data_IF_941450425419
#
_entry.id   IF_941450425419
#
_cell.length_a   1.000
_cell.length_b   1.000
_cell.length_c   1.000
_cell.angle_alpha   90.00
_cell.angle_beta   90.00
_cell.angle_gamma   90.00
#
_symmetry.space_group_name_H-M   'P 1'
#
loop_
_entity.id
_entity.type
_entity.pdbx_description
1 polymer ?
#
# COMPACT_ATOMS: atom_id res chain seq x y z
N UNK A 1 -15.20 42.90 -49.53
CA UNK A 1 -16.06 42.23 -50.43
C UNK A 1 -15.67 41.58 -51.35
N UNK A 2 -15.23 40.63 -51.51
CA UNK A 2 -14.50 39.96 -53.19
C UNK A 2 -15.00 38.75 -53.09
N UNK A 3 -15.26 38.20 -54.76
CA UNK A 3 -16.07 37.18 -55.30
C UNK A 3 -14.80 36.09 -55.61
N UNK A 4 -15.25 34.95 -55.25
CA UNK A 4 -15.34 34.02 -55.35
C UNK A 4 -14.47 33.19 -56.71
N UNK A 5 -14.31 32.25 -56.73
CA UNK A 5 -13.74 30.61 -57.64
C UNK A 5 -13.11 31.32 -59.14
N UNK A 6 -11.82 30.28 -59.15
CA UNK A 6 -12.05 28.62 -60.00
C UNK A 6 -10.77 27.75 -59.98
N UNK A 7 -11.55 26.20 -59.57
CA UNK A 7 -10.46 25.64 -59.49
C UNK A 7 -9.38 25.31 -60.72
N UNK A 8 -8.42 24.75 -60.32
CA UNK A 8 -7.27 23.66 -61.08
C UNK A 8 -6.74 22.48 -60.76
N UNK A 9 -6.72 21.05 -61.30
CA UNK A 9 -6.31 20.00 -60.82
C UNK A 9 -5.37 20.20 -61.22
N UNK A 10 -4.20 20.01 -59.99
CA UNK A 10 -2.71 19.30 -60.44
C UNK A 10 -2.58 18.02 -60.02
N UNK A 11 -2.35 17.19 -61.03
CA UNK A 11 -1.99 15.95 -61.05
C UNK A 11 -0.67 15.95 -61.79
N UNK A 12 0.50 16.19 -60.84
CA UNK A 12 2.05 15.75 -61.14
C UNK A 12 2.34 14.55 -60.52
N UNK A 13 1.61 13.35 -60.92
CA UNK A 13 2.56 11.55 -60.55
C UNK A 13 3.53 11.67 -61.04
N UNK A 14 4.91 10.92 -60.68
CA UNK A 14 5.96 10.28 -61.20
C UNK A 14 7.28 11.27 -60.95
N UNK A 15 7.66 11.04 -59.65
CA UNK A 15 9.08 11.02 -59.09
C UNK A 15 8.63 10.53 -57.34
N UNK A 16 7.83 9.18 -57.31
CA UNK A 16 7.76 8.50 -55.93
C UNK A 16 8.22 7.29 -55.75
N UNK A 17 9.22 6.78 -56.43
CA UNK A 17 10.11 5.74 -56.38
C UNK A 17 11.62 5.39 -56.13
N UNK A 18 12.21 6.57 -55.41
CA UNK A 18 13.27 5.86 -55.12
C UNK A 18 13.83 6.89 -53.32
N UNK A 19 13.14 6.67 -52.32
CA UNK A 19 14.12 6.97 -51.27
C UNK A 19 13.05 6.21 -50.11
N UNK A 20 13.00 4.63 -50.44
CA UNK A 20 12.73 3.70 -49.02
C UNK A 20 14.73 3.29 -48.94
N UNK A 21 15.59 4.05 -48.88
CA UNK A 21 16.64 3.51 -48.13
C UNK A 21 16.13 3.30 -47.04
N UNK A 22 16.03 1.82 -46.47
CA UNK A 22 16.24 1.06 -45.10
C UNK A 22 16.73 2.16 -44.10
N UNK A 23 16.24 2.55 -43.44
CA UNK A 23 16.84 2.89 -42.12
C UNK A 23 17.11 1.78 -41.47
N UNK A 24 18.02 0.49 -41.53
CA UNK A 24 18.81 -0.30 -40.76
C UNK A 24 19.07 0.22 -39.06
N UNK A 25 18.07 1.22 -38.26
CA UNK A 25 18.23 1.07 -37.05
C UNK A 25 18.04 -0.66 -36.34
N UNK A 26 19.93 -1.01 -36.14
CA UNK A 26 20.70 -1.77 -35.87
C UNK A 26 19.53 -2.27 -35.09
N UNK A 27 18.65 -2.92 -34.94
CA UNK A 27 17.97 -3.91 -33.78
C UNK A 27 18.93 -4.81 -33.52
N UNK A 28 19.88 -4.78 -32.78
CA UNK A 28 20.52 -6.18 -32.20
C UNK A 28 20.07 -6.52 -31.75
N UNK A 29 19.75 -7.82 -31.47
CA UNK A 29 19.07 -8.52 -30.00
C UNK A 29 20.07 -8.02 -29.09
N UNK A 30 18.90 -7.79 -27.81
CA UNK A 30 19.47 -7.36 -26.41
C UNK A 30 19.45 -8.50 -25.46
N UNK A 31 20.29 -8.49 -24.41
CA UNK A 31 20.01 -9.21 -23.13
C UNK A 31 19.97 -8.23 -22.05
N UNK A 32 18.61 -8.96 -21.01
CA UNK A 32 18.09 -8.57 -20.12
C UNK A 32 18.15 -9.36 -19.03
N UNK A 33 17.77 -8.77 -17.57
CA UNK A 33 16.81 -10.01 -16.62
C UNK A 33 15.62 -10.13 -17.27
N UNK A 34 14.72 -11.66 -17.12
CA UNK A 34 13.50 -12.25 -17.34
C UNK A 34 12.76 -10.99 -16.37
N UNK A 35 11.78 -10.76 -16.85
CA UNK A 35 11.00 -10.25 -16.01
C UNK A 35 11.05 -8.51 -16.01
N UNK A 36 12.23 -7.95 -16.02
CA UNK A 36 12.36 -6.67 -15.54
C UNK A 36 11.98 -5.62 -16.60
N UNK A 37 11.68 -5.70 -17.56
CA UNK A 37 10.68 -5.38 -19.13
C UNK A 37 9.32 -5.46 -18.42
N UNK A 38 8.50 -5.42 -17.37
CA UNK A 38 7.63 -5.10 -16.77
C UNK A 38 7.85 -4.27 -15.74
N UNK A 39 8.63 -4.72 -14.33
CA UNK A 39 9.01 -3.92 -13.34
C UNK A 39 10.00 -4.41 -12.93
N UNK A 40 10.96 -3.63 -12.66
CA UNK A 40 12.61 -4.12 -12.30
C UNK A 40 12.92 -4.49 -10.61
N UNK A 41 11.46 -4.23 -9.86
CA UNK A 41 11.39 -4.72 -8.71
C UNK A 41 10.46 -6.27 -8.45
N UNK A 42 11.53 -7.30 -7.82
CA UNK A 42 10.53 -8.15 -7.14
C UNK A 42 10.33 -8.38 -6.05
N UNK A 43 8.99 -8.36 -4.93
CA UNK A 43 9.00 -8.82 -4.16
C UNK A 43 8.85 -9.79 -3.77
N UNK A 44 9.98 -10.62 -2.73
CA UNK A 44 9.64 -11.93 -2.24
C UNK A 44 9.28 -12.39 -0.48
N UNK A 45 8.41 -12.59 -0.37
CA UNK A 45 7.71 -13.16 0.98
C UNK A 45 8.55 -14.75 0.64
N UNK A 46 8.58 -14.75 2.16
CA UNK A 46 9.56 -16.04 2.46
C UNK A 46 9.23 -16.00 4.19
N UNK A 47 9.18 -17.59 4.71
CA UNK A 47 9.15 -18.26 6.00
C UNK A 47 10.31 -19.01 5.93
N UNK A 48 11.21 -19.13 6.96
CA UNK A 48 12.59 -19.54 6.95
C UNK A 48 13.05 -19.70 5.66
N UNK A 49 14.14 -20.66 5.37
CA UNK A 49 14.95 -20.61 3.59
C UNK A 49 14.08 -20.57 2.61
N UNK A 50 14.40 -19.97 1.77
CA UNK A 50 13.60 -19.85 0.73
C UNK A 50 14.48 -19.03 -0.40
N UNK A 51 13.81 -18.63 -2.03
CA UNK A 51 15.03 -18.42 -2.73
C UNK A 51 13.60 -17.58 -4.35
N UNK A 52 14.96 -16.53 -4.66
CA UNK A 52 14.26 -15.87 -5.93
C UNK A 52 15.32 -16.98 -7.19
N UNK A 53 14.41 -17.10 -8.18
CA UNK A 53 15.10 -17.39 -9.44
C UNK A 53 15.17 -16.60 -10.38
N UNK A 54 16.88 -16.14 -10.87
CA UNK A 54 17.14 -14.87 -11.75
C UNK A 54 17.64 -15.96 -13.05
N UNK A 55 17.10 -15.37 -14.21
CA UNK A 55 17.94 -15.50 -15.48
C UNK A 55 17.83 -14.40 -16.52
N UNK A 56 18.35 -14.72 -17.35
CA UNK A 56 18.40 -13.72 -18.17
C UNK A 56 18.25 -14.11 -19.64
N UNK A 57 16.88 -13.39 -20.18
CA UNK A 57 16.36 -13.34 -21.41
C UNK A 57 17.50 -12.18 -22.72
N UNK A 58 17.07 -12.99 -23.92
CA UNK A 58 17.96 -12.14 -25.04
C UNK A 58 16.26 -12.00 -25.98
N UNK A 59 16.27 -11.28 -26.75
CA UNK A 59 15.13 -10.99 -27.70
C UNK A 59 14.66 -11.54 -28.90
N UNK A 60 15.69 -12.72 -29.02
CA UNK A 60 15.96 -13.72 -29.96
C UNK A 60 17.03 -14.51 -29.41
N UNK A 61 16.60 -16.01 -30.23
CA UNK A 61 17.30 -17.00 -30.33
C UNK A 61 18.93 -16.71 -30.63
N UNK A 62 20.07 -17.17 -29.51
CA UNK A 62 21.29 -16.71 -29.71
C UNK A 62 21.57 -17.76 -30.96
N UNK A 63 22.73 -17.15 -31.78
CA UNK A 63 23.29 -18.22 -32.60
C UNK A 63 24.27 -18.81 -31.62
N UNK A 64 25.15 -18.11 -30.73
CA UNK A 64 26.60 -18.48 -30.05
C UNK A 64 26.42 -18.51 -28.88
N UNK A 65 27.07 -18.94 -28.01
CA UNK A 65 26.51 -19.25 -26.65
C UNK A 65 27.23 -17.72 -25.86
N UNK A 66 25.76 -17.33 -25.10
CA UNK A 66 25.87 -16.07 -24.15
C UNK A 66 25.99 -16.47 -22.91
N UNK A 67 26.98 -15.42 -22.46
CA UNK A 67 27.59 -15.80 -20.59
C UNK A 67 27.04 -14.61 -20.07
N UNK A 68 26.32 -14.92 -19.09
CA UNK A 68 26.18 -13.91 -17.63
C UNK A 68 26.02 -14.22 -16.41
N UNK A 69 26.14 -13.39 -15.51
CA UNK A 69 26.92 -12.99 -13.98
C UNK A 69 26.01 -12.24 -13.63
N UNK A 70 25.43 -12.61 -12.24
CA UNK A 70 24.39 -12.33 -11.57
C UNK A 70 25.33 -11.77 -10.43
N UNK A 71 25.07 -10.54 -9.80
CA UNK A 71 26.33 -10.10 -8.81
C UNK A 71 25.21 -9.36 -7.64
N UNK A 72 25.25 -9.06 -6.60
CA UNK A 72 24.79 -8.12 -5.56
C UNK A 72 25.67 -7.09 -5.82
N UNK A 73 24.82 -5.70 -6.18
CA UNK A 73 24.78 -4.44 -5.95
C UNK A 73 24.53 -3.46 -5.27
N UNK A 74 24.87 -3.49 -3.96
CA UNK A 74 24.26 -2.53 -3.15
C UNK A 74 24.70 -1.14 -3.18
N UNK A 75 25.36 -0.73 -4.13
CA UNK A 75 26.04 0.76 -4.53
C UNK A 75 24.85 1.61 -5.41
N UNK A 76 23.86 0.28 -5.72
CA UNK A 76 22.31 1.38 -6.20
C UNK A 76 21.20 1.05 -5.21
N UNK A 77 21.44 0.73 -4.39
CA UNK A 77 20.24 1.08 -3.19
C UNK A 77 19.82 2.26 -3.01
N UNK A 78 20.64 3.15 -3.07
CA UNK A 78 20.44 4.87 -2.31
C UNK A 78 19.22 5.51 -3.48
N UNK A 79 20.19 5.30 -4.75
CA UNK A 79 19.61 5.93 -5.90
C UNK A 79 17.90 5.75 -5.90
N UNK A 80 17.74 4.08 -5.94
CA UNK A 80 16.66 3.43 -5.97
C UNK A 80 15.73 4.01 -4.83
N UNK A 81 16.45 4.34 -3.76
CA UNK A 81 15.27 4.76 -2.59
C UNK A 81 14.81 5.90 -2.98
N UNK A 82 15.80 7.06 -3.28
CA UNK A 82 15.65 8.30 -3.50
C UNK A 82 14.76 8.10 -4.71
N UNK A 83 14.61 8.04 -6.10
CA UNK A 83 13.73 7.61 -7.07
C UNK A 83 12.13 7.22 -6.89
N UNK A 84 12.35 6.21 -6.04
CA UNK A 84 11.33 5.35 -5.11
C UNK A 84 10.36 6.12 -3.89
N UNK A 85 11.09 7.02 -3.53
CA UNK A 85 10.56 7.55 -2.24
C UNK A 85 10.38 6.15 -1.02
N UNK A 86 11.76 5.79 -1.07
CA UNK A 86 11.69 4.46 -0.05
C UNK A 86 12.79 4.51 0.64
N UNK A 87 12.78 3.97 2.11
CA UNK A 87 14.16 3.94 2.86
C UNK A 87 14.86 1.88 2.95
N UNK A 88 14.70 1.33 2.25
CA UNK A 88 15.35 0.25 2.12
C UNK A 88 16.41 0.37 2.86
N UNK A 89 16.87 -0.98 3.60
CA UNK A 89 18.32 -0.64 3.54
C UNK A 89 18.55 -2.50 2.96
N UNK A 90 20.52 -2.37 2.48
CA UNK A 90 20.80 -3.54 1.91
C UNK A 90 20.80 -4.72 3.06
N UNK A 91 20.30 -6.11 3.03
CA UNK A 91 20.48 -6.83 3.65
C UNK A 91 22.13 -8.02 4.63
N UNK A 92 22.12 -7.76 5.44
CA UNK A 92 23.29 -8.22 6.05
C UNK A 92 24.13 -9.41 4.31
N UNK A 93 25.27 -9.71 4.70
CA UNK A 93 26.20 -10.23 3.55
C UNK A 93 25.88 -11.78 3.90
N UNK A 94 25.48 -12.42 4.87
CA UNK A 94 25.68 -13.38 5.48
C UNK A 94 24.03 -14.01 5.30
N UNK A 95 23.13 -13.39 5.36
CA UNK A 95 22.01 -13.32 5.40
C UNK A 95 21.29 -14.20 4.22
N UNK A 96 22.44 -13.87 2.88
CA UNK A 96 21.71 -14.41 1.23
C UNK A 96 22.50 -14.84 0.66
N UNK A 97 22.87 -15.66 -0.29
CA UNK A 97 23.88 -16.14 -1.18
C UNK A 97 23.07 -16.27 -2.68
N UNK A 98 23.98 -15.84 -3.55
CA UNK A 98 23.73 -16.02 -5.05
C UNK A 98 24.77 -17.64 -5.71
N UNK A 99 23.60 -18.78 -5.51
CA UNK A 99 24.40 -19.74 -6.04
C UNK A 99 24.11 -19.81 -7.36
N UNK A 100 24.81 -20.52 -8.47
CA UNK A 100 25.34 -20.71 -9.57
C UNK A 100 24.87 -19.25 -9.85
N UNK A 101 25.80 -18.26 -9.52
CA UNK A 101 25.66 -16.67 -10.27
C UNK A 101 26.27 -16.78 -11.91
N UNK A 102 26.80 -17.81 -11.92
CA UNK A 102 27.39 -17.77 -13.60
C UNK A 102 26.00 -18.64 -14.60
N UNK A 103 25.34 -17.61 -15.39
CA UNK A 103 24.36 -18.18 -16.13
C UNK A 103 24.92 -18.16 -17.94
N UNK A 104 23.88 -18.88 -18.32
CA UNK A 104 24.61 -19.19 -19.94
C UNK A 104 22.92 -19.52 -21.31
N UNK A 105 22.89 -18.74 -22.18
CA UNK A 105 22.19 -18.82 -23.36
C UNK A 105 22.89 -19.93 -24.07
N UNK A 106 22.01 -20.92 -24.31
CA UNK A 106 22.67 -21.61 -25.59
C UNK A 106 23.08 -21.50 -26.68
N UNK A 107 23.61 -21.86 -27.95
CA UNK A 107 23.06 -21.75 -28.99
C UNK A 107 21.67 -22.55 -29.33
N UNK A 108 20.48 -21.92 -30.23
CA UNK A 108 19.18 -21.41 -30.27
C UNK A 108 18.18 -21.68 -28.96
N UNK A 109 18.60 -21.25 -28.17
CA UNK A 109 17.92 -20.96 -26.95
C UNK A 109 17.57 -19.44 -27.12
N UNK A 110 17.15 -18.94 -26.24
CA UNK A 110 16.75 -17.14 -25.67
C UNK A 110 16.80 -17.00 -24.78
N UNK A 111 16.31 -18.18 -23.92
CA UNK A 111 16.46 -17.66 -21.95
C UNK A 111 17.72 -19.17 -21.43
N UNK A 112 18.65 -18.53 -20.24
CA UNK A 112 19.18 -18.78 -19.57
C UNK A 112 19.05 -19.71 -18.73
N UNK A 113 20.18 -20.81 -17.94
CA UNK A 113 19.96 -21.20 -17.03
C UNK A 113 19.99 -20.05 -15.79
N UNK A 114 18.99 -20.86 -14.85
CA UNK A 114 19.28 -20.03 -13.74
C UNK A 114 20.12 -19.47 -12.62
N UNK A 115 20.18 -18.49 -12.14
CA UNK A 115 21.12 -18.57 -10.52
C UNK A 115 20.36 -18.12 -9.84
N UNK A 116 20.28 -18.72 -8.79
CA UNK A 116 19.09 -18.78 -7.33
C UNK A 116 19.83 -18.13 -6.37
N UNK A 117 18.79 -16.71 -6.00
CA UNK A 117 19.29 -15.95 -4.66
C UNK A 117 18.33 -16.59 -3.31
N UNK A 118 19.79 -17.68 -2.75
CA UNK A 118 18.77 -17.75 -1.77
C UNK A 118 18.44 -16.92 -0.31
N UNK A 119 17.77 -17.19 0.41
CA UNK A 119 17.82 -16.63 1.64
C UNK A 119 18.32 -17.32 2.79
N UNK A 120 19.50 -17.15 2.69
CA UNK A 120 20.62 -18.32 3.85
C UNK A 120 20.54 -18.38 4.72
N UNK A 121 20.26 -17.40 5.36
CA UNK A 121 19.96 -17.03 7.47
C UNK A 121 18.48 -15.72 7.28
N UNK A 122 17.26 -16.61 7.38
CA UNK A 122 16.06 -15.72 7.47
C UNK A 122 16.09 -14.66 8.77
N UNK A 123 16.67 -15.38 9.49
CA UNK A 123 16.98 -14.62 11.68
C UNK A 123 17.93 -13.27 11.32
N UNK A 124 18.46 -12.86 10.39
CA UNK A 124 19.02 -11.72 10.03
C UNK A 124 18.42 -10.43 9.13
N UNK A 125 17.31 -10.73 9.06
CA UNK A 125 16.18 -10.07 8.89
C UNK A 125 15.41 -9.35 9.70
N UNK A 126 15.84 -8.57 10.42
CA UNK A 126 15.53 -8.14 11.51
C UNK A 126 13.54 -7.38 11.68
N UNK A 127 13.01 -7.46 12.79
CA UNK A 127 11.33 -7.26 12.13
C UNK A 127 11.43 -5.43 12.54
N UNK A 128 10.36 -4.89 11.20
CA UNK A 128 10.20 -2.86 10.75
C UNK A 128 11.33 -3.13 10.39
N UNK A 129 12.35 -3.88 10.14
CA UNK A 129 13.00 -3.22 8.78
C UNK A 129 13.14 -3.91 7.44
N UNK A 130 12.80 -2.51 6.18
CA UNK A 130 12.98 -2.98 5.16
C UNK A 130 14.06 -3.82 4.35
N UNK A 131 14.00 -4.69 3.92
CA UNK A 131 15.46 -4.82 3.40
C UNK A 131 15.15 -5.16 1.85
N UNK A 132 16.01 -4.18 0.74
CA UNK A 132 16.18 -4.47 -0.90
C UNK A 132 17.60 -4.51 -1.32
N UNK A 133 17.68 -5.85 -2.31
CA UNK A 133 18.91 -6.35 -2.79
C UNK A 133 18.98 -6.07 -3.74
N UNK A 134 19.88 -5.07 -4.89
CA UNK A 134 19.73 -4.48 -5.98
C UNK A 134 20.95 -5.62 -6.67
N UNK A 135 20.27 -6.20 -8.14
CA UNK A 135 21.50 -7.83 -8.41
C UNK A 135 21.49 -7.21 -9.65
N UNK A 136 22.72 -7.03 -9.99
CA UNK A 136 23.34 -6.84 -11.51
C UNK A 136 23.22 -8.00 -12.61
N UNK A 137 23.12 -7.56 -13.47
CA UNK A 137 23.27 -8.78 -14.42
C UNK A 137 24.91 -8.24 -15.35
N UNK A 138 25.81 -8.70 -15.54
CA UNK A 138 27.30 -8.68 -16.37
C UNK A 138 27.06 -9.54 -17.67
N UNK A 139 27.23 -9.22 -18.19
CA UNK A 139 27.28 -10.28 -19.91
C UNK A 139 28.02 -9.69 -20.82
N UNK A 140 28.31 -10.78 -21.46
CA UNK A 140 29.43 -10.56 -22.95
C UNK A 140 28.56 -10.27 -23.71
N UNK A 141 26.72 -10.51 -23.70
CA UNK A 141 26.05 -10.26 -25.23
C UNK A 141 25.69 -8.30 -24.60
N UNK A 142 24.62 -7.69 -25.61
CA UNK A 142 24.06 -7.00 -25.79
C UNK A 142 23.16 -6.35 -24.68
N UNK A 143 23.87 -5.95 -23.36
CA UNK A 143 23.08 -5.48 -22.37
C UNK A 143 21.98 -4.69 -22.53
N UNK A 144 20.74 -4.80 -22.50
CA UNK A 144 20.01 -3.64 -22.55
C UNK A 144 19.81 -2.88 -20.70
N UNK A 145 20.42 -1.70 -20.67
CA UNK A 145 20.56 -0.79 -19.13
C UNK A 145 19.67 -1.25 -18.36
N UNK A 146 18.51 -0.84 -18.99
CA UNK A 146 17.05 -0.21 -18.60
C UNK A 146 16.90 -1.76 -18.09
N UNK A 147 17.07 -2.83 -18.30
CA UNK A 147 16.99 -4.28 -17.73
C UNK A 147 17.76 -4.99 -16.91
N UNK A 148 18.94 -4.42 -16.93
CA UNK A 148 20.37 -5.13 -16.07
C UNK A 148 20.20 -5.02 -14.70
N UNK A 149 19.21 -4.70 -13.99
CA UNK A 149 19.27 -4.39 -12.15
C UNK A 149 17.92 -4.77 -12.06
N UNK A 150 17.86 -6.18 -11.03
CA UNK A 150 16.58 -6.20 -10.34
C UNK A 150 16.66 -5.99 -8.85
N UNK A 151 15.67 -5.48 -8.70
CA UNK A 151 15.58 -5.12 -7.15
C UNK A 151 14.80 -5.87 -6.02
N UNK A 152 15.32 -6.72 -5.48
CA UNK A 152 14.83 -7.82 -4.57
C UNK A 152 14.50 -7.71 -3.04
N UNK A 153 13.67 -6.97 -3.14
CA UNK A 153 12.58 -6.55 -1.98
C UNK A 153 12.17 -8.00 -0.97
N UNK A 154 12.91 -8.09 0.16
CA UNK A 154 12.49 -9.52 0.68
C UNK A 154 11.40 -8.58 1.75
N UNK A 155 10.15 -9.68 2.10
CA UNK A 155 9.40 -9.96 2.78
C UNK A 155 9.40 -10.51 3.66
N UNK A 156 9.64 -10.54 4.66
CA UNK A 156 9.41 -11.56 6.12
C UNK A 156 8.27 -11.66 6.48
N UNK A 157 7.79 -12.81 6.11
CA UNK A 157 6.44 -13.03 6.90
C UNK A 157 6.09 -13.91 8.32
N UNK A 158 5.47 -13.19 8.72
CA UNK A 158 5.07 -13.41 10.36
C UNK A 158 4.01 -14.21 10.61
N UNK A 159 3.63 -15.11 11.28
CA UNK A 159 2.64 -15.54 12.10
C UNK A 159 2.04 -15.07 13.39
N UNK A 160 0.60 -14.30 13.31
CA UNK A 160 0.38 -13.86 14.23
C UNK A 160 -0.87 -14.13 14.79
N UNK A 161 -2.06 -13.42 16.02
CA UNK A 161 -3.11 -13.86 15.85
C UNK A 161 -3.69 -12.81 15.23
N UNK A 162 -4.95 -12.58 15.37
CA UNK A 162 -6.13 -11.29 14.37
C UNK A 162 -7.13 -11.43 15.19
N UNK A 163 -7.77 -10.01 15.42
CA UNK A 163 -9.00 -9.60 16.46
C UNK A 163 -10.03 -10.01 15.19
N UNK A 164 -11.38 -10.99 15.53
CA UNK A 164 -12.47 -11.07 15.04
C UNK A 164 -13.77 -10.22 15.61
N UNK A 165 -14.01 -9.37 15.28
CA UNK A 165 -14.63 -8.23 15.99
C UNK A 165 -16.38 -8.10 15.31
N UNK A 166 -16.74 -9.44 14.86
CA UNK A 166 -17.81 -9.22 14.36
C UNK A 166 -19.11 -8.65 15.35
N UNK A 167 -19.51 -7.63 15.38
CA UNK A 167 -20.47 -6.86 16.30
C UNK A 167 -19.92 -6.53 17.43
N UNK A 168 -18.28 -6.13 17.52
CA UNK A 168 -17.19 -5.78 19.01
C UNK A 168 -16.41 -4.87 18.61
N UNK A 169 -17.17 -3.99 18.31
CA UNK A 169 -16.20 -2.68 18.55
C UNK A 169 -15.78 -1.89 19.01
N UNK A 170 -14.67 -1.39 18.80
CA UNK A 170 -13.71 -0.23 19.76
C UNK A 170 -13.60 1.25 19.79
N UNK A 171 -14.07 1.98 20.82
CA UNK A 171 -13.66 3.47 20.73
C UNK A 171 -12.69 4.08 21.49
N UNK A 172 -12.13 5.29 20.91
CA UNK A 172 -10.84 5.87 21.27
C UNK A 172 -11.34 7.07 22.13
N UNK A 173 -11.51 6.80 23.40
CA UNK A 173 -11.67 7.95 24.37
C UNK A 173 -11.10 8.87 24.25
N UNK A 174 -9.93 8.88 24.22
CA UNK A 174 -8.85 9.80 24.75
C UNK A 174 -8.55 11.01 23.45
N UNK A 175 -9.02 10.26 21.94
CA UNK A 175 -9.24 11.15 21.10
C UNK A 175 -10.29 12.17 21.18
N UNK A 176 -11.27 12.15 22.04
CA UNK A 176 -12.23 13.12 22.25
C UNK A 176 -11.94 14.52 22.76
N UNK A 177 -12.30 15.18 22.35
CA UNK A 177 -11.95 16.67 22.66
C UNK A 177 -10.28 16.70 22.68
N UNK A 178 -9.45 16.22 22.03
CA UNK A 178 -7.53 16.15 22.33
C UNK A 178 -7.22 17.34 21.34
N UNK A 179 -7.17 18.39 21.59
CA UNK A 179 -6.50 19.98 20.69
C UNK A 179 -5.79 19.36 20.07
N UNK A 180 -4.56 18.61 20.33
CA UNK A 180 -3.74 18.01 19.39
C UNK A 180 -4.08 17.55 17.82
N UNK A 181 -5.35 16.44 18.18
CA UNK A 181 -6.00 15.81 16.88
C UNK A 181 -6.91 16.59 16.75
N UNK A 182 -7.11 18.17 16.77
CA UNK A 182 -8.16 19.20 16.02
C UNK A 182 -7.87 20.04 15.29
N UNK A 183 -6.15 19.76 14.55
CA UNK A 183 -5.29 20.55 13.84
C UNK A 183 -4.77 19.65 12.47
N UNK A 184 -4.74 18.47 12.25
CA UNK A 184 -3.91 17.86 11.40
C UNK A 184 -3.53 18.29 10.10
N UNK A 185 -2.66 19.01 9.65
CA UNK A 185 -2.36 19.66 8.39
C UNK A 185 -1.90 18.88 7.60
N UNK A 186 -1.38 17.29 7.81
CA UNK A 186 -1.37 16.11 7.27
C UNK A 186 -1.91 14.41 8.05
N UNK A 187 -2.70 14.07 7.55
CA UNK A 187 -3.21 12.79 7.87
C UNK A 187 -2.97 11.18 7.38
N UNK A 188 -2.63 10.38 8.03
CA UNK A 188 -2.59 8.57 7.49
C UNK A 188 -3.42 7.66 7.96
N UNK A 189 -4.72 7.46 7.72
CA UNK A 189 -5.19 6.34 8.60
C UNK A 189 -4.86 5.11 7.85
N UNK A 190 -4.34 3.51 8.20
CA UNK A 190 -4.36 2.65 7.60
C UNK A 190 -4.81 1.37 8.11
N UNK A 191 -5.24 0.26 7.63
CA UNK A 191 -5.55 -0.67 8.55
C UNK A 191 -5.25 -2.06 7.96
N UNK A 192 -5.64 -2.89 8.10
CA UNK A 192 -5.62 -4.38 7.78
C UNK A 192 -7.29 -4.67 7.80
N UNK A 193 -7.76 -5.48 7.09
CA UNK A 193 -9.53 -6.04 7.53
C UNK A 193 -9.11 -7.04 6.12
N UNK A 194 -10.12 -8.06 6.61
CA UNK A 194 -10.89 -9.28 6.23
C UNK A 194 -12.39 -9.19 6.68
N UNK A 195 -13.02 -8.58 5.22
CA UNK A 195 -14.04 -8.41 5.91
C UNK A 195 -14.62 -10.01 5.07
N UNK A 196 -15.91 -10.69 6.55
CA UNK A 196 -16.40 -11.63 6.31
C UNK A 196 -17.89 -11.30 5.30
N UNK A 197 -18.73 -10.08 5.96
CA UNK A 197 -19.81 -9.55 4.99
C UNK A 197 -20.06 -8.12 5.63
N UNK A 198 -20.86 -7.74 4.28
CA UNK A 198 -21.42 -6.42 4.11
C UNK A 198 -22.56 -6.14 5.00
N UNK A 199 -22.88 -4.73 5.45
CA UNK A 199 -23.97 -4.80 6.19
C UNK A 199 -25.15 -4.98 5.08
N UNK A 200 -26.52 -5.18 5.34
CA UNK A 200 -27.44 -5.77 4.27
C UNK A 200 -28.91 -5.01 4.38
N UNK A 201 -28.90 -4.36 5.37
CA UNK A 201 -30.10 -3.59 5.95
C UNK A 201 -30.04 -2.21 5.38
N UNK A 202 -30.33 -0.48 5.09
CA UNK A 202 -30.33 0.28 4.99
C UNK A 202 -29.95 0.66 6.18
N UNK A 203 -28.63 1.29 6.17
CA UNK A 203 -27.72 2.33 5.12
C UNK A 203 -26.76 1.40 4.84
N UNK A 204 -26.61 0.53 4.66
CA UNK A 204 -25.79 -0.67 4.02
C UNK A 204 -24.32 -0.48 4.59
N UNK A 205 -24.15 0.51 5.75
CA UNK A 205 -22.68 1.03 6.16
C UNK A 205 -21.99 -0.35 7.30
N UNK A 206 -20.83 -0.47 6.55
CA UNK A 206 -19.92 -1.33 7.21
C UNK A 206 -18.83 -0.76 7.79
N UNK A 207 -18.50 -0.05 8.66
CA UNK A 207 -17.76 1.13 9.33
C UNK A 207 -16.04 0.42 9.65
N UNK A 208 -15.31 0.93 8.97
CA UNK A 208 -13.57 1.17 9.67
C UNK A 208 -13.16 1.70 10.05
N UNK A 209 -12.41 2.60 10.41
CA UNK A 209 -12.27 3.57 11.37
C UNK A 209 -12.88 4.98 11.06
N UNK A 210 -12.55 6.27 12.15
CA UNK A 210 -12.79 7.25 12.10
C UNK A 210 -13.49 8.14 12.62
N UNK A 211 -13.97 9.04 12.62
CA UNK A 211 -15.31 10.05 13.15
C UNK A 211 -16.51 9.97 11.96
N UNK A 212 -17.63 9.65 12.26
CA UNK A 212 -18.77 9.97 11.55
C UNK A 212 -19.04 11.75 11.58
N UNK A 213 -19.67 11.57 10.36
CA UNK A 213 -20.08 13.09 10.20
C UNK A 213 -19.04 13.87 9.51
N UNK A 214 -17.72 13.31 10.17
CA UNK A 214 -16.59 14.26 9.78
C UNK A 214 -15.43 13.81 8.90
N UNK A 215 -14.81 12.77 9.32
CA UNK A 215 -13.43 12.11 8.68
C UNK A 215 -13.76 10.36 8.98
N UNK A 216 -14.47 9.63 8.08
CA UNK A 216 -15.23 8.25 8.55
C UNK A 216 -14.48 7.47 7.14
N UNK A 217 -13.63 6.46 7.52
CA UNK A 217 -13.96 5.14 6.41
C UNK A 217 -15.03 4.18 6.67
N UNK A 218 -15.57 4.34 5.60
CA UNK A 218 -16.43 2.77 5.86
C UNK A 218 -16.60 2.40 4.54
N UNK A 219 -17.77 1.16 4.21
CA UNK A 219 -18.33 0.45 3.23
C UNK A 219 -19.65 0.78 3.22
N UNK A 220 -20.08 0.58 2.23
CA UNK A 220 -21.46 1.12 1.69
C UNK A 220 -22.20 2.71 1.77
N UNK A 221 -23.15 2.37 1.76
CA UNK A 221 -24.29 3.74 1.85
C UNK A 221 -25.50 3.52 1.45
N UNK A 222 -26.49 4.50 1.52
CA UNK A 222 -27.46 4.40 0.27
C UNK A 222 -27.24 5.17 -0.72
N UNK A 223 -26.07 5.59 -0.88
CA UNK A 223 -25.59 5.89 -2.16
C UNK A 223 -24.40 5.80 -2.93
N UNK A 224 -24.61 3.89 -2.74
CA UNK A 224 -23.22 3.18 -2.97
C UNK A 224 -23.02 1.67 -2.69
N UNK A 225 -22.58 0.42 -3.61
CA UNK A 225 -22.89 -0.72 -3.40
C UNK A 225 -22.36 -0.90 -1.45
N UNK A 226 -23.21 -1.89 -0.93
CA UNK A 226 -22.40 -2.60 0.38
C UNK A 226 -20.82 -2.61 0.30
N UNK A 227 -20.40 -2.92 -0.76
CA UNK A 227 -18.84 -3.70 -0.90
C UNK A 227 -18.15 -2.39 -1.39
N UNK A 228 -18.33 -1.18 -1.78
CA UNK A 228 -17.43 -0.36 -1.76
C UNK A 228 -17.43 0.65 -0.91
N UNK A 229 -15.56 1.15 -1.12
CA UNK A 229 -15.18 2.31 0.24
C UNK A 229 -15.44 3.72 -0.10
N UNK A 230 -15.85 4.07 1.08
CA UNK A 230 -16.02 5.86 0.80
C UNK A 230 -15.69 6.54 2.33
N UNK A 231 -15.23 7.53 1.50
CA UNK A 231 -14.71 8.60 2.70
C UNK A 231 -16.05 9.33 2.99
N UNK A 232 -16.60 9.06 4.18
CA UNK A 232 -17.77 9.73 4.50
C UNK A 232 -17.13 11.18 5.39
N UNK A 233 -17.95 12.10 5.05
CA UNK A 233 -17.80 13.89 5.37
C UNK A 233 -16.30 14.23 4.46
N UNK A 234 -15.03 13.69 4.86
CA UNK A 234 -13.73 13.56 4.59
C UNK A 234 -13.76 15.36 5.04
N UNK A 235 -14.04 15.88 5.97
CA UNK A 235 -14.07 17.20 6.19
C UNK A 235 -12.70 17.85 6.40
N UNK A 236 -12.25 18.87 5.63
CA UNK A 236 -11.10 19.73 6.29
C UNK A 236 -11.12 21.09 6.75
N UNK A 237 -10.46 21.71 7.22
CA UNK A 237 -10.63 23.68 7.63
C UNK A 237 -11.60 23.29 8.51
N UNK A 238 -11.86 22.33 9.42
CA UNK A 238 -12.61 22.38 10.77
C UNK A 238 -12.05 22.83 11.63
N UNK A 239 -10.75 24.09 11.89
CA UNK A 239 -10.32 24.22 13.25
C UNK A 239 -10.77 24.26 14.66
N UNK A 240 -12.03 24.13 14.80
CA UNK A 240 -12.23 23.77 16.42
C UNK A 240 -12.99 23.01 16.80
N UNK A 241 -12.83 22.32 18.16
CA UNK A 241 -13.69 21.35 18.99
C UNK A 241 -15.08 21.53 19.27
N UNK A 242 -14.94 22.93 19.11
CA UNK A 242 -16.31 23.26 19.28
C UNK A 242 -17.61 23.66 18.63
N UNK A 243 -17.22 23.21 17.17
CA UNK A 243 -17.50 23.61 15.86
C UNK A 243 -17.27 22.45 14.45
N UNK A 244 -17.22 21.03 15.03
CA UNK A 244 -16.47 19.60 14.21
C UNK A 244 -16.97 19.69 12.91
N UNK A 245 -18.33 19.93 12.75
CA UNK A 245 -19.25 19.85 12.03
C UNK A 245 -18.96 20.73 10.57
N UNK A 246 -18.46 21.84 11.00
CA UNK A 246 -18.29 23.09 9.39
C UNK A 246 -16.97 23.38 9.01
N UNK A 247 -16.28 21.57 8.78
CA UNK A 247 -15.41 22.07 7.69
C UNK A 247 -16.17 21.93 6.35
N UNK A 248 -14.83 21.87 5.64
CA UNK A 248 -15.35 21.97 3.91
C UNK A 248 -15.69 20.22 4.14
N UNK A 249 -16.82 19.50 3.28
CA UNK A 249 -17.08 18.13 2.71
C UNK A 249 -16.09 17.88 1.53
N UNK A 250 -15.23 16.50 1.66
CA UNK A 250 -14.90 15.90 0.82
C UNK A 250 -15.38 14.29 0.60
N UNK A 251 -16.83 14.05 0.90
CA UNK A 251 -16.96 12.99 0.93
C UNK A 251 -16.72 12.17 -0.89
N UNK A 252 -16.37 10.86 -0.35
CA UNK A 252 -16.09 10.17 -1.98
C UNK A 252 -16.22 8.99 -1.79
N UNK A 253 -16.83 8.37 -2.82
CA UNK A 253 -17.11 7.00 -2.96
C UNK A 253 -15.88 6.22 -3.80
N UNK A 254 -15.37 5.15 -3.97
CA UNK A 254 -14.36 4.98 -4.59
C UNK A 254 -14.89 3.61 -5.31
N UNK A 255 -14.36 3.36 -6.76
CA UNK A 255 -14.98 2.33 -7.70
C UNK A 255 -15.00 1.33 -7.61
N UNK A 256 -14.10 0.68 -6.92
CA UNK A 256 -13.73 -0.79 -6.78
C UNK A 256 -14.64 -1.09 -5.58
N UNK A 257 -14.87 -2.36 -5.52
CA UNK A 257 -15.81 -3.69 -5.28
C UNK A 257 -14.65 -4.32 -4.57
N UNK A 258 -15.00 -4.93 -3.41
CA UNK A 258 -14.44 -5.15 -2.41
C UNK A 258 -14.76 -6.82 -1.89
N UNK A 259 -14.41 -7.98 -2.51
CA UNK A 259 -14.40 -9.43 -1.95
C UNK A 259 -14.57 -9.59 -0.52
N UNK A 260 -15.42 -9.96 -0.08
CA UNK A 260 -15.26 -10.92 1.10
C UNK A 260 -14.47 -12.44 1.03
N UNK A 261 -14.53 -12.41 2.38
CA UNK A 261 -13.06 -13.57 2.42
C UNK A 261 -11.72 -13.46 1.89
N UNK A 262 -11.06 -12.19 2.13
CA UNK A 262 -9.61 -11.83 1.60
C UNK A 262 -9.16 -10.89 2.55
N UNK A 263 -8.15 -10.40 3.17
CA UNK A 263 -7.61 -9.57 3.41
C UNK A 263 -7.00 -8.41 2.82
N UNK A 264 -7.17 -7.17 2.91
CA UNK A 264 -6.84 -6.31 2.20
C UNK A 264 -6.21 -4.59 3.46
N UNK A 265 -5.18 -4.29 3.14
CA UNK A 265 -4.67 -2.73 3.43
C UNK A 265 -5.15 -2.24 3.18
N UNK A 266 -5.67 -1.44 3.66
CA UNK A 266 -6.99 -0.01 3.25
C UNK A 266 -5.25 1.67 4.09
N UNK A 267 -5.42 2.12 3.41
CA UNK A 267 -4.86 3.63 3.53
C UNK A 267 -5.87 5.01 3.14
N UNK A 268 -5.89 5.96 3.81
CA UNK A 268 -6.47 7.55 3.49
C UNK A 268 -5.16 8.35 3.79
N UNK A 269 -4.87 8.94 2.74
CA UNK A 269 -3.41 9.94 2.97
C UNK A 269 -4.02 11.21 2.40
N UNK A 270 -3.65 11.94 3.31
CA UNK A 270 -3.70 13.36 3.33
C UNK A 270 -2.79 14.13 3.59
N UNK A 271 -2.16 14.85 2.27
CA UNK A 271 -1.02 15.55 2.06
C UNK A 271 -0.94 16.81 2.43
N UNK A 272 -1.97 17.80 2.71
CA UNK A 272 -2.48 18.89 3.09
C UNK A 272 -2.98 19.40 1.60
N UNK A 273 -3.37 19.15 0.77
CA UNK A 273 -3.70 19.42 -0.84
C UNK A 273 -4.29 18.58 -1.39
N UNK A 274 -4.34 17.11 -1.20
CA UNK A 274 -5.46 16.39 -1.69
C UNK A 274 -5.46 15.31 -0.68
N UNK A 275 -6.50 14.16 -0.68
CA UNK A 275 -6.72 13.22 -0.21
C UNK A 275 -6.32 11.91 -0.81
N UNK A 276 -6.16 11.01 -0.85
CA UNK A 276 -5.59 9.89 -1.78
C UNK A 276 -6.33 8.60 -1.08
N UNK A 277 -6.62 7.78 -1.61
CA UNK A 277 -6.69 6.20 -1.16
C UNK A 277 -6.05 4.89 -1.52
N UNK A 278 -5.66 4.39 -0.96
CA UNK A 278 -4.67 3.31 -1.46
C UNK A 278 -5.11 1.87 -1.23
N UNK A 279 -5.43 0.43 -1.93
CA UNK A 279 -5.47 -0.38 -1.50
C UNK A 279 -4.13 -1.16 -1.70
N UNK A 280 -3.61 -1.95 -0.93
CA UNK A 280 -2.72 -2.88 -0.44
C UNK A 280 -1.41 -2.18 -1.47
N UNK A 281 -1.16 -1.05 -0.56
CA UNK A 281 -0.14 -0.03 -1.53
C UNK A 281 -0.50 0.49 -2.71
N UNK A 282 -1.57 0.32 -3.64
CA UNK A 282 -1.81 1.19 -5.10
C UNK A 282 -2.71 1.98 -4.61
N UNK A 283 -2.57 3.07 -5.27
CA UNK A 283 -4.03 4.14 -5.48
C UNK A 283 -5.03 3.65 -5.72
N UNK A 284 -6.23 4.41 -5.29
CA UNK A 284 -7.71 3.58 -5.85
C UNK A 284 -7.97 5.07 -6.08
N UNK A 285 -8.68 5.10 -7.69
CA UNK A 285 -9.73 6.14 -7.59
C UNK A 285 -8.47 7.49 -7.45
N UNK A 286 -9.16 8.70 -8.23
CA UNK A 286 -8.56 9.68 -8.55
C UNK A 286 -8.66 10.66 -6.82
N UNK A 287 -7.43 10.97 -6.32
CA UNK A 287 -7.07 11.93 -5.45
C UNK A 287 -8.23 13.01 -5.84
N UNK A 288 -8.58 13.61 -4.36
CA UNK A 288 -9.42 14.56 -3.95
C UNK A 288 -9.03 15.54 -3.69
N UNK A 289 -9.15 16.79 -4.08
CA UNK A 289 -8.45 17.98 -3.99
C UNK A 289 -9.41 19.07 -2.70
N UNK A 290 -8.41 18.34 -1.57
CA UNK A 290 -8.76 19.56 0.20
C UNK A 290 -7.79 19.96 0.12
N UNK A 291 -8.10 21.24 1.33
CA UNK A 291 -7.29 22.24 2.10
C UNK A 291 -7.46 22.47 3.29
N UNK A 292 -6.76 22.39 4.35
CA UNK A 292 -6.85 22.60 5.78
C UNK A 292 -6.84 21.60 6.44
N UNK A 293 -6.99 21.94 7.66
CA UNK A 293 -6.69 21.12 8.95
C UNK A 293 -7.88 19.95 9.14
N UNK A 294 -7.47 18.69 9.29
CA UNK A 294 -8.59 17.25 9.54
C UNK A 294 -8.80 17.95 11.06
N UNK A 295 -9.69 17.53 11.69
CA UNK A 295 -10.11 16.88 12.82
C UNK A 295 -10.79 15.51 12.98
N UNK A 296 -9.97 15.11 14.04
CA UNK A 296 -10.26 13.63 14.52
C UNK A 296 -11.10 13.74 15.88
N UNK A 297 -11.56 15.22 16.53
CA UNK A 297 -11.90 14.46 17.82
C UNK A 297 -13.53 14.94 18.08
N UNK A 298 -14.16 14.63 17.12
CA UNK A 298 -15.97 14.55 17.33
C UNK A 298 -16.55 13.79 16.42
N UNK A 299 -17.03 12.92 16.81
CA UNK A 299 -17.59 11.94 15.93
C UNK A 299 -19.26 12.03 16.40
N UNK A 300 -20.34 12.35 15.50
CA UNK A 300 -21.29 11.88 15.73
C UNK A 300 -22.13 10.78 16.22
N UNK A 301 -22.88 10.51 17.30
CA UNK A 301 -22.79 8.84 17.58
C UNK A 301 -24.24 9.19 18.75
N UNK A 302 -25.32 8.45 17.72
CA UNK A 302 -26.66 8.38 19.02
C UNK A 302 -26.37 7.37 20.08
N UNK A 303 -26.59 7.59 21.02
CA UNK A 303 -26.58 6.64 22.44
C UNK A 303 -25.10 6.21 23.12
N UNK A 304 -24.14 6.91 22.81
CA UNK A 304 -23.10 6.81 23.93
C UNK A 304 -23.12 7.36 24.92
N UNK A 305 -22.21 7.17 26.14
CA UNK A 305 -22.46 7.24 27.08
C UNK A 305 -22.05 8.85 27.78
N UNK A 306 -21.81 9.41 26.39
CA UNK A 306 -21.24 10.66 26.71
C UNK A 306 -22.43 11.64 26.73
N UNK A 307 -23.55 11.41 26.73
CA UNK A 307 -25.00 11.87 27.01
C UNK A 307 -25.20 13.49 25.90
N UNK A 308 -24.11 13.89 24.93
CA UNK A 308 -24.10 15.06 23.97
C UNK A 308 -23.84 14.40 22.56
N UNK A 309 -24.35 13.78 22.27
CA UNK A 309 -23.72 13.57 20.84
C UNK A 309 -22.47 13.51 20.28
N UNK A 310 -21.43 13.39 21.06
CA UNK A 310 -20.04 13.84 20.53
C UNK A 310 -19.65 12.48 20.92
N UNK A 311 -19.63 11.72 20.29
CA UNK A 311 -18.76 10.53 20.42
C UNK A 311 -17.75 10.62 20.01
N UNK A 312 -16.26 9.30 20.54
CA UNK A 312 -14.50 9.93 19.52
C UNK A 312 -14.89 9.14 18.93
N UNK A 313 -13.45 9.17 18.25
CA UNK A 313 -12.84 7.85 17.13
C UNK A 313 -12.91 6.59 17.39
N UNK A 314 -13.67 6.43 16.60
CA UNK A 314 -13.81 4.38 16.19
C UNK A 314 -13.48 3.83 15.61
N UNK A 315 -13.39 2.09 15.82
CA UNK A 315 -13.09 1.35 14.74
C UNK A 315 -13.71 -0.19 14.91
N UNK A 316 -14.44 0.00 13.53
CA UNK A 316 -15.75 -1.53 13.04
C UNK A 316 -17.17 -0.80 13.73
N UNK A 317 -16.88 0.35 14.32
CA UNK A 317 -18.84 1.05 14.14
C UNK A 317 -18.73 2.57 14.09
N UNK A 318 -20.27 3.03 13.58
CA UNK A 318 -20.44 4.30 13.32
C UNK A 318 -21.74 4.07 14.46
N UNK A 319 -22.17 5.14 14.07
CA UNK A 319 -23.91 5.95 15.14
C UNK A 319 -25.05 4.85 14.41
N UNK A 320 -25.81 4.39 15.00
CA UNK A 320 -26.95 3.78 14.71
C UNK A 320 -26.50 2.53 14.92
N UNK A 321 -25.96 1.47 15.08
CA UNK A 321 -25.59 0.04 14.86
C UNK A 321 -24.07 -0.36 13.43
N UNK A 322 -24.03 0.56 13.06
CA UNK A 322 -23.13 0.26 11.57
C UNK A 322 -21.64 -0.45 12.10
N UNK A 323 -22.27 -1.69 12.22
CA UNK A 323 -20.91 -2.80 13.15
C UNK A 323 -19.89 -3.11 11.35
N UNK A 324 -19.00 -3.01 11.43
CA UNK A 324 -18.01 -4.22 10.78
C UNK A 324 -18.23 -5.81 11.21
N UNK A 325 -18.19 -6.66 10.14
CA UNK A 325 -18.42 -8.24 10.62
C UNK A 325 -17.13 -8.60 9.38
N UNK A 326 -16.03 -8.47 10.70
CA UNK A 326 -14.59 -8.81 9.90
C UNK A 326 -13.73 -9.50 10.50
N UNK A 327 -12.53 -9.54 10.77
CA UNK A 327 -11.53 -9.16 11.12
C UNK A 327 -10.29 -8.02 10.84
N UNK A 328 -9.70 -7.70 11.72
CA UNK A 328 -8.40 -6.99 12.05
C UNK A 328 -7.23 -7.04 12.51
N UNK A 329 -6.90 -6.37 11.51
CA UNK A 329 -5.25 -6.05 12.48
C UNK A 329 -4.24 -4.78 12.20
N UNK A 330 -3.37 -3.98 12.43
CA UNK A 330 -2.45 -3.08 11.91
C UNK A 330 -3.34 -1.83 11.64
N UNK A 331 -4.29 -1.04 12.90
CA UNK A 331 -5.06 -0.31 12.65
C UNK A 331 -3.62 1.09 12.84
N UNK A 332 -3.65 2.11 12.53
CA UNK A 332 -3.01 2.95 12.89
C UNK A 332 -3.40 4.60 12.57
N UNK A 333 -2.98 5.29 13.36
CA UNK A 333 -3.34 6.93 12.79
C UNK A 333 -1.83 7.80 12.86
N UNK A 334 -1.57 8.57 11.58
CA UNK A 334 -0.35 8.85 11.52
C UNK A 334 -0.66 10.58 11.34
N UNK A 335 -0.24 11.77 11.51
CA UNK A 335 0.00 13.06 11.59
C UNK A 335 0.92 13.28 10.19
N UNK A 336 1.30 12.56 9.48
CA UNK A 336 2.01 12.62 8.08
C UNK A 336 1.73 11.54 7.21
N UNK A 337 1.47 12.39 6.09
CA UNK A 337 1.80 11.57 4.45
C UNK A 337 2.60 10.51 4.31
N UNK A 338 1.90 9.23 4.48
CA UNK A 338 2.99 8.34 4.08
C UNK A 338 2.97 8.05 3.18
N UNK A 339 3.92 7.53 2.56
CA UNK A 339 4.21 7.18 0.73
C UNK A 339 3.70 5.86 0.70
N UNK A 340 3.47 5.68 -0.42
CA UNK A 340 3.09 4.36 -1.07
C UNK A 340 3.92 3.25 -0.81
N UNK A 341 5.20 3.57 -0.58
CA UNK A 341 6.51 2.39 -0.17
C UNK A 341 6.63 2.36 0.85
N UNK A 342 6.39 3.69 1.94
CA UNK A 342 5.69 3.27 3.39
C UNK A 342 4.80 2.28 3.21
N UNK A 343 3.72 2.37 2.56
CA UNK A 343 2.43 1.92 3.43
C UNK A 343 2.55 0.00 2.74
N UNK A 344 3.27 0.20 1.69
CA UNK A 344 3.79 -1.41 1.27
C UNK A 344 4.55 -2.16 2.22
N UNK A 345 5.55 -1.36 2.65
CA UNK A 345 6.45 -1.65 3.51
C UNK A 345 6.42 -2.55 4.87
N UNK A 346 5.31 -1.35 5.37
CA UNK A 346 5.14 -1.51 7.11
C UNK A 346 3.87 -2.14 7.37
N UNK A 347 3.14 -3.25 6.09
CA UNK A 347 1.68 -3.63 6.60
C UNK A 347 1.72 -4.27 7.67
N UNK A 348 2.82 -5.44 8.44
CA UNK A 348 2.46 -6.05 9.47
C UNK A 348 3.18 -5.59 10.48
N UNK A 349 3.80 -4.68 10.21
CA UNK A 349 4.63 -3.78 11.59
C UNK A 349 5.35 -2.44 11.45
N UNK A 350 5.36 -1.64 12.34
CA UNK A 350 5.63 -0.74 12.51
C UNK A 350 6.60 -0.37 13.63
N UNK A 351 7.50 0.32 13.89
CA UNK A 351 8.22 0.51 15.29
C UNK A 351 7.64 1.36 15.71
N UNK A 352 7.11 1.53 16.58
CA UNK A 352 5.83 2.39 17.41
C UNK A 352 6.36 3.53 17.96
N UNK A 353 7.90 4.09 17.75
CA UNK A 353 8.39 5.11 17.91
C UNK A 353 8.90 6.03 16.74
N UNK A 354 8.11 5.32 15.52
CA UNK A 354 8.22 6.34 14.14
C UNK A 354 7.57 7.36 14.46
N UNK A 355 8.58 8.55 14.32
CA UNK A 355 8.03 10.23 14.07
C UNK A 355 6.36 10.52 13.03
N UNK A 356 5.91 10.86 13.93
CA UNK A 356 4.70 11.11 13.24
C UNK A 356 3.72 10.28 13.30
N UNK A 357 3.78 9.05 14.03
CA UNK A 357 3.08 7.69 14.29
C UNK A 357 2.41 8.11 15.83
N UNK A 358 0.70 8.75 15.66
CA UNK A 358 -0.31 8.98 16.65
C UNK A 358 -0.38 8.03 17.40
N UNK A 359 -0.90 6.78 16.72
CA UNK A 359 -2.43 5.85 17.60
C UNK A 359 -1.31 4.51 16.42
N UNK A 360 -1.09 3.31 17.66
CA UNK A 360 -0.97 1.68 16.81
C UNK A 360 -1.79 0.83 17.28
N UNK A 361 -2.53 0.35 17.07
CA UNK A 361 -3.60 -1.03 17.67
C UNK A 361 -3.27 -2.16 16.71
N UNK A 362 -2.47 -2.94 17.18
CA UNK A 362 -2.21 -3.85 16.47
C UNK A 362 -2.92 -5.33 16.11
N UNK A 363 -3.85 -5.10 17.48
CA UNK A 363 -4.84 -6.33 16.98
C UNK A 363 -4.37 -7.75 16.92
N UNK A 364 -3.00 -8.39 17.80
CA UNK A 364 -2.39 -9.13 17.00
C UNK A 364 -2.10 -10.39 18.32
N UNK A 365 -3.57 -10.47 19.28
CA UNK A 365 -3.63 -11.23 19.79
C UNK A 365 -3.79 -10.74 21.84
N UNK A 366 -4.09 -11.46 22.57
CA UNK A 366 -4.37 -11.72 24.30
C UNK A 366 -3.54 -10.88 24.41
N UNK A 367 -1.74 -10.58 24.43
CA UNK A 367 -1.07 -9.72 24.79
C UNK A 367 -0.79 -8.74 24.51
N UNK A 368 -2.10 -7.79 23.74
CA UNK A 368 -2.51 -6.37 23.21
C UNK A 368 -4.24 -6.22 24.40
N UNK A 369 -4.61 -6.98 25.08
CA UNK A 369 -5.22 -6.38 25.87
C UNK A 369 -4.88 -6.32 27.32
N UNK A 370 -5.20 -5.09 28.14
CA UNK A 370 -4.74 -4.65 28.79
C UNK A 370 -5.67 -4.97 30.18
N UNK A 371 -5.07 -4.75 31.25
CA UNK A 371 -6.20 -5.15 32.46
C UNK A 371 -6.97 -4.41 32.93
N UNK A 372 -7.41 -3.72 32.05
CA UNK A 372 -8.85 -2.95 32.20
C UNK A 372 -9.76 -3.53 31.05
N UNK A 373 -9.04 -4.48 30.08
CA UNK A 373 -9.89 -5.17 28.86
C UNK A 373 -9.90 -4.15 28.11
N UNK A 374 -9.04 -2.98 27.79
CA UNK A 374 -8.71 -2.00 26.58
C UNK A 374 -7.87 -2.38 25.84
N UNK A 375 -7.81 -2.24 24.60
CA UNK A 375 -6.74 -3.07 23.51
C UNK A 375 -5.49 -1.81 23.76
N UNK A 376 -4.21 -2.24 23.73
CA UNK A 376 -3.16 -1.84 23.60
C UNK A 376 -2.88 -0.27 22.75
N UNK A 377 -2.89 0.77 22.90
CA UNK A 377 -2.05 1.87 21.73
C UNK A 377 -0.53 1.20 21.87
N UNK A 378 0.16 0.70 21.02
CA UNK A 378 1.84 0.51 21.01
C UNK A 378 2.23 1.85 21.11
N UNK A 379 2.13 3.00 20.52
CA UNK A 379 2.81 4.27 20.80
C UNK A 379 3.36 4.16 21.68
N UNK A 380 2.77 4.19 23.34
CA UNK A 380 2.44 4.73 24.58
C UNK A 380 1.86 6.31 24.55
N UNK A 381 1.51 6.69 23.51
CA UNK A 381 0.75 7.42 24.00
C UNK A 381 -0.69 7.80 24.50
N UNK A 382 -1.17 6.27 25.11
CA UNK A 382 -2.25 6.63 26.20
C UNK A 382 -3.82 6.67 24.90
N UNK A 383 -3.40 6.14 23.97
CA UNK A 383 -5.07 6.51 23.22
C UNK A 383 -5.38 4.83 22.96
N UNK A 384 -5.96 3.69 24.07
CA UNK A 384 -5.81 2.80 24.26
C UNK A 384 -7.41 2.59 23.33
N UNK A 385 -7.39 1.26 22.35
CA UNK A 385 -8.82 1.25 22.10
C UNK A 385 -10.04 0.63 22.90
N UNK A 386 -11.40 1.44 23.54
CA UNK A 386 -12.03 0.12 24.77
C UNK A 386 -12.95 -0.38 23.67
N UNK A 387 -13.78 -0.95 24.71
CA UNK A 387 -14.32 -2.19 23.88
C UNK A 387 -15.95 -1.35 23.54
N UNK A 388 -16.31 -0.98 22.53
CA UNK A 388 -17.99 -0.48 22.91
C UNK A 388 -19.22 -1.43 23.41
N UNK A 389 -18.83 -2.74 22.71
CA UNK A 389 -19.18 -3.82 22.71
C UNK A 389 -18.63 -5.07 22.47
N UNK A 390 -19.11 -5.92 23.62
CA UNK A 390 -18.71 -7.69 23.90
C UNK A 390 -16.77 -7.08 23.76
N UNK A 391 -16.15 -8.25 23.78
CA UNK A 391 -14.43 -9.00 23.43
C UNK A 391 -14.28 -9.13 22.53
N UNK A 392 -13.00 -8.97 22.00
CA UNK A 392 -12.59 -9.53 20.64
C UNK A 392 -12.34 -10.98 20.84
N UNK A 393 -12.67 -11.69 20.02
CA UNK A 393 -12.39 -13.20 20.02
C UNK A 393 -11.19 -13.26 19.38
N UNK A 394 -10.25 -13.93 19.77
CA UNK A 394 -9.22 -14.23 18.91
C UNK A 394 -8.57 -15.44 17.58
N UNK A 395 -8.20 -15.12 16.34
CA UNK A 395 -7.73 -16.08 15.75
C UNK A 395 -6.52 -16.37 15.06
N UNK A 396 -5.92 -17.78 15.54
CA UNK A 396 -4.29 -17.73 15.81
C UNK A 396 -4.15 -18.06 13.83
N UNK A 397 -2.74 -17.79 13.99
CA UNK A 397 -1.61 -18.78 12.77
C UNK A 397 -2.23 -17.57 11.32
N UNK A 398 -2.10 -16.75 11.49
CA UNK A 398 -2.16 -15.91 10.60
C UNK A 398 -1.26 -15.30 9.79
N UNK A 399 -0.96 -15.60 8.79
CA UNK A 399 0.19 -15.14 8.15
C UNK A 399 -0.11 -13.64 7.60
N UNK A 400 0.86 -12.64 7.56
CA UNK A 400 1.35 -11.57 7.02
C UNK A 400 2.25 -11.05 6.53
N UNK A 401 2.03 -10.81 5.03
CA UNK A 401 1.23 -9.83 4.57
C UNK A 401 -0.31 -9.99 4.53
N UNK A 402 -0.47 -11.69 4.07
CA UNK A 402 -0.91 -12.46 3.18
C UNK A 402 -2.63 -13.20 4.06
#
# INVERSE_FOLDING_TARGET
>A
MTKIKSFFVFALALVALVACKESNADYRDVVYISGTQQKNTIRKGFEGNDSVDLSMTCTAKVEETVKGTFVAAPELLDAYNAENGSNYIVPPTDAYRLKDAGVTIAPGQFKSTSCMLEIADPTKFEEGKNYCLPVRLKTDGNLLESGSVAYIVFVPIITVDVADIAGKAFLVPSFRNNEALGHLSQLTMECKVFVKEFQRSSPYISTLMGCEENFLLRFGDVSCDPDQLQLAGGKTGAPSWDQPDKGTPHATTFPTHFPTGKWCHFACVYDGKQITMYLDGEPMGDPVKATGDISLVWSYDYGTSYGDNNGPFAIGYSAGGRHLNGRISEFRVWNVARTPSDLLNHICYVDPKTPGLIAYWRFQGPGDVLEDGSIRDWTGHGYNAVAKSGTPSWVSNHKCPY
#
